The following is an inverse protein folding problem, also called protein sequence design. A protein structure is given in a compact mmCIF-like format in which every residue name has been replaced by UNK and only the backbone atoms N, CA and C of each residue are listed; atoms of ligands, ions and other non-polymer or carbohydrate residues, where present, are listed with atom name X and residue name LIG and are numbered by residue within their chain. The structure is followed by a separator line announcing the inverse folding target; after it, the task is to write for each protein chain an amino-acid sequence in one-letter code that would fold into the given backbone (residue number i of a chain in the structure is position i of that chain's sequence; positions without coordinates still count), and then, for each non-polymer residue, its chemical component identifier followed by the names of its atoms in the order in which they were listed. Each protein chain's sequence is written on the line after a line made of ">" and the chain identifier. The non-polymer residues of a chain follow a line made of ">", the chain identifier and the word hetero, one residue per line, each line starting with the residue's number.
data_IF_571988491197
#
_entry.id   IF_571988491197
#
_cell.length_a   1.000
_cell.length_b   1.000
_cell.length_c   1.000
_cell.angle_alpha   90.00
_cell.angle_beta   90.00
_cell.angle_gamma   90.00
#
_symmetry.space_group_name_H-M   'P 1'
#
loop_
_entity.id
_entity.type
_entity.pdbx_description
1 polymer ?
#
# COMPACT_ATOMS: atom_id res chain seq x y z
N UNK A 1 -0.38 62.86 27.58
CA UNK A 1 -1.05 62.12 26.09
C UNK A 1 -2.04 61.23 26.10
N UNK A 2 -2.78 61.01 26.18
CA UNK A 2 -3.60 59.59 26.14
C UNK A 2 -3.51 58.80 24.67
N UNK A 3 -3.01 58.24 24.81
CA UNK A 3 -2.89 56.96 23.52
C UNK A 3 -4.02 56.63 23.46
N UNK A 4 -5.12 55.90 22.95
CA UNK A 4 -6.53 55.53 22.55
C UNK A 4 -6.00 55.07 21.65
N UNK A 5 -4.93 53.74 22.10
CA UNK A 5 -5.50 52.43 20.85
C UNK A 5 -6.59 52.01 20.76
N UNK A 6 -7.57 51.94 19.59
CA UNK A 6 -8.57 51.08 19.11
C UNK A 6 -8.76 49.66 19.64
N UNK A 7 -9.33 49.33 20.43
CA UNK A 7 -9.86 48.24 21.02
C UNK A 7 -10.16 47.56 19.25
N UNK A 8 -10.09 46.62 18.52
CA UNK A 8 -10.63 45.95 17.50
C UNK A 8 -11.54 45.19 18.09
N UNK A 9 -13.05 45.47 17.77
CA UNK A 9 -13.99 44.35 18.61
C UNK A 9 -14.29 43.71 17.76
N UNK A 10 -13.67 42.17 17.38
CA UNK A 10 -13.56 41.13 16.77
C UNK A 10 -15.31 40.92 17.01
N UNK A 11 -15.87 40.39 16.49
CA UNK A 11 -17.84 39.73 16.98
C UNK A 11 -17.22 38.30 17.12
N UNK A 12 -18.01 38.08 18.01
CA UNK A 12 -18.29 37.11 19.56
C UNK A 12 -19.26 36.54 18.71
N UNK A 13 -19.18 35.92 17.60
CA UNK A 13 -19.81 34.85 16.99
C UNK A 13 -19.29 33.56 16.74
N UNK A 14 -18.71 32.51 17.11
CA UNK A 14 -18.43 31.08 16.68
C UNK A 14 -17.15 30.94 17.80
N UNK A 15 -17.33 29.43 18.42
CA UNK A 15 -16.93 29.00 19.40
C UNK A 15 -15.97 28.47 17.75
N UNK A 16 -14.98 28.46 17.36
CA UNK A 16 -14.59 28.41 16.19
C UNK A 16 -13.33 27.35 17.49
N UNK A 17 -13.11 25.84 16.78
CA UNK A 17 -12.21 24.69 17.28
C UNK A 17 -10.63 24.71 17.50
N UNK A 18 -10.09 24.58 18.53
CA UNK A 18 -8.77 24.26 18.70
C UNK A 18 -7.37 24.70 18.67
N UNK A 19 -7.20 25.18 17.52
CA UNK A 19 -5.73 25.44 16.53
C UNK A 19 -5.67 26.74 16.80
N UNK A 20 -6.03 27.64 15.88
CA UNK A 20 -6.35 28.84 15.78
C UNK A 20 -6.07 30.05 17.62
N UNK A 21 -6.87 29.55 18.05
CA UNK A 21 -7.11 30.07 19.68
C UNK A 21 -5.90 29.78 20.15
N UNK A 22 -5.21 28.38 20.18
CA UNK A 22 -3.72 28.19 20.70
C UNK A 22 -2.69 28.99 20.51
N UNK A 23 -2.80 29.75 19.28
CA UNK A 23 -1.77 30.61 18.16
C UNK A 23 -1.86 31.74 18.68
N UNK A 24 -3.11 32.22 18.69
CA UNK A 24 -3.40 33.61 19.19
C UNK A 24 -2.96 33.50 20.71
N UNK A 25 -3.18 32.67 21.64
CA UNK A 25 -2.55 32.95 22.82
C UNK A 25 -1.41 32.86 23.07
N UNK A 26 -0.34 32.30 22.71
CA UNK A 26 0.71 32.20 22.35
C UNK A 26 1.59 33.61 21.65
N UNK A 27 0.72 34.08 20.49
CA UNK A 27 0.96 35.53 20.21
C UNK A 27 1.11 36.66 21.00
N UNK A 28 -0.47 36.86 21.80
CA UNK A 28 -0.09 37.56 22.83
C UNK A 28 0.98 37.13 23.98
N UNK A 29 1.11 36.12 24.39
CA UNK A 29 1.90 35.52 25.45
C UNK A 29 3.27 35.96 25.27
N UNK A 30 3.82 36.11 23.86
CA UNK A 30 5.15 36.34 23.36
C UNK A 30 5.03 37.47 23.24
N UNK A 31 3.44 38.65 22.94
CA UNK A 31 3.74 40.06 23.11
C UNK A 31 4.06 40.48 24.62
N UNK A 32 3.63 40.02 25.41
CA UNK A 32 4.55 40.11 26.77
C UNK A 32 2.91 40.18 27.71
N UNK A 33 1.82 39.75 27.17
CA UNK A 33 0.55 40.10 27.92
C UNK A 33 0.50 38.89 29.45
N UNK A 34 0.10 39.33 30.45
CA UNK A 34 0.06 38.26 31.09
C UNK A 34 -1.32 37.44 31.05
N UNK A 35 -1.43 35.97 31.22
CA UNK A 35 -2.50 35.56 31.52
C UNK A 35 -3.45 35.52 31.95
N UNK A 36 -3.27 36.53 33.49
CA UNK A 36 -4.90 37.54 33.65
C UNK A 36 -5.25 38.41 32.53
N UNK A 37 -4.30 39.10 31.59
CA UNK A 37 -4.75 40.08 30.34
C UNK A 37 -6.13 39.11 29.08
N UNK A 38 -5.04 37.94 29.41
CA UNK A 38 -5.49 37.30 28.17
C UNK A 38 -7.09 36.45 28.18
N UNK A 39 -6.77 35.92 29.43
CA UNK A 39 -8.16 35.66 30.22
C UNK A 39 -9.37 36.48 30.43
N UNK A 40 -9.13 37.71 30.48
CA UNK A 40 -10.20 38.77 30.70
C UNK A 40 -10.38 39.18 28.34
N UNK A 41 -9.76 39.03 27.93
CA UNK A 41 -9.94 38.65 26.21
C UNK A 41 -11.25 37.67 25.91
N UNK A 42 -11.20 37.24 27.00
CA UNK A 42 -12.29 36.07 26.39
C UNK A 42 -12.41 35.14 25.54
N UNK A 43 -11.02 34.73 25.33
CA UNK A 43 -10.84 34.31 23.75
C UNK A 43 -10.98 32.27 23.63
N UNK A 44 -10.90 32.03 25.51
CA UNK A 44 -10.68 30.66 26.13
C UNK A 44 -11.11 30.93 27.33
N UNK A 45 -11.59 29.45 27.58
CA UNK A 45 -11.82 29.60 29.57
C UNK A 45 -10.61 29.53 30.20
N UNK A 46 -10.57 30.00 31.13
CA UNK A 46 -9.10 30.18 31.86
C UNK A 46 -8.44 29.25 32.54
N UNK A 47 -8.72 28.14 32.12
CA UNK A 47 -8.07 26.61 32.56
C UNK A 47 -7.09 26.13 31.26
N UNK A 48 -8.09 26.25 29.91
CA UNK A 48 -7.39 26.31 29.39
C UNK A 48 -6.25 27.44 28.37
N UNK A 49 -6.41 28.26 28.74
CA UNK A 49 -5.56 29.70 28.72
C UNK A 49 -3.85 29.20 29.42
N UNK A 50 -4.10 28.79 30.75
CA UNK A 50 -3.24 28.45 31.30
C UNK A 50 -2.38 27.81 31.20
N UNK A 51 -3.09 26.31 30.42
CA UNK A 51 -2.70 24.73 29.90
C UNK A 51 -1.58 24.97 28.70
N UNK A 52 -2.16 26.13 28.14
CA UNK A 52 -1.80 26.41 26.46
C UNK A 52 -0.38 27.29 26.94
N UNK A 53 -0.26 28.00 27.95
CA UNK A 53 0.77 28.47 28.06
C UNK A 53 1.60 28.11 28.96
N UNK A 54 1.54 26.85 30.13
CA UNK A 54 2.39 25.59 30.27
C UNK A 54 3.28 24.84 29.37
N UNK A 55 1.96 24.14 28.74
CA UNK A 55 2.30 23.34 27.49
C UNK A 55 3.80 23.95 26.62
N UNK A 56 2.97 25.37 26.44
CA UNK A 56 3.99 26.13 25.74
C UNK A 56 5.30 26.75 26.14
N UNK A 57 5.70 26.46 27.40
CA UNK A 57 6.84 27.19 28.35
C UNK A 57 8.09 25.27 28.05
N UNK A 58 6.46 24.66 28.70
CA UNK A 58 7.48 22.78 28.38
C UNK A 58 7.99 22.50 27.38
N UNK A 59 7.33 22.61 26.51
CA UNK A 59 7.54 22.09 24.91
C UNK A 59 8.11 23.35 23.70
N UNK A 60 8.18 23.86 23.65
CA UNK A 60 7.91 25.61 22.42
C UNK A 60 7.53 24.87 21.38
N UNK A 61 6.30 24.05 21.40
CA UNK A 61 5.84 24.25 20.43
C UNK A 61 4.05 24.39 20.42
N UNK A 62 3.49 24.78 19.54
CA UNK A 62 1.93 24.87 19.45
C UNK A 62 1.12 23.48 19.02
N UNK A 63 2.12 22.59 18.46
CA UNK A 63 1.42 21.09 18.08
C UNK A 63 1.46 20.00 18.57
N UNK A 64 0.14 20.32 18.69
CA UNK A 64 -0.66 18.65 20.17
C UNK A 64 0.21 17.93 18.90
N UNK A 65 1.05 16.99 20.48
CA UNK A 65 1.55 15.81 20.06
C UNK A 65 0.59 14.56 19.81
N UNK A 66 0.99 13.65 18.87
CA UNK A 66 -0.03 12.67 18.47
C UNK A 66 -0.35 11.62 19.25
N UNK A 67 -1.19 11.25 20.39
CA UNK A 67 -1.80 10.41 21.17
C UNK A 67 -0.90 9.23 20.54
N UNK A 68 -0.28 8.34 21.68
CA UNK A 68 -0.05 7.01 21.58
C UNK A 68 -0.57 5.97 20.75
N UNK A 69 -2.05 5.85 21.22
CA UNK A 69 -3.26 4.76 20.69
C UNK A 69 -3.08 3.91 21.25
N UNK A 70 -4.23 2.65 20.91
CA UNK A 70 -3.90 1.57 21.71
C UNK A 70 -2.17 0.58 21.29
N UNK A 71 -2.32 0.36 22.19
CA UNK A 71 -1.00 -0.97 22.04
C UNK A 71 -1.68 -1.67 20.74
N UNK A 72 -0.36 -2.45 20.25
CA UNK A 72 -0.57 -3.77 19.19
C UNK A 72 -1.14 -4.47 20.12
N UNK A 73 -1.35 -5.60 19.49
CA UNK A 73 -1.51 -7.25 19.74
C UNK A 73 -0.46 -7.99 19.75
N UNK A 74 0.04 -7.42 18.70
CA UNK A 74 1.54 -8.09 18.14
C UNK A 74 2.84 -7.78 18.36
N UNK A 75 4.04 -8.32 18.75
CA UNK A 75 5.28 -7.87 18.93
C UNK A 75 5.71 -8.10 17.82
N UNK A 76 6.81 -6.62 18.04
CA UNK A 76 7.82 -6.88 16.21
C UNK A 76 8.42 -8.15 15.87
N UNK A 77 8.86 -8.56 16.94
CA UNK A 77 9.28 -10.43 16.61
C UNK A 77 8.23 -11.55 16.17
N UNK A 78 7.19 -11.34 16.24
CA UNK A 78 5.84 -12.07 15.68
C UNK A 78 5.49 -11.46 14.14
N UNK A 79 5.68 -10.38 14.09
CA UNK A 79 5.79 -9.52 12.59
C UNK A 79 6.42 -9.98 11.79
N UNK A 80 8.37 -10.20 12.00
CA UNK A 80 8.76 -10.65 11.70
C UNK A 80 9.24 -12.26 11.38
N UNK A 81 8.29 -12.93 11.98
CA UNK A 81 8.09 -14.41 11.51
C UNK A 81 7.00 -14.71 10.47
N UNK A 82 5.48 -13.45 10.65
CA UNK A 82 4.93 -13.73 9.85
C UNK A 82 4.85 -13.51 8.82
N UNK A 83 6.17 -12.63 8.47
CA UNK A 83 7.18 -11.68 7.12
C UNK A 83 7.64 -13.18 6.60
N UNK A 84 8.39 -13.55 7.45
CA UNK A 84 9.24 -15.08 6.88
C UNK A 84 8.28 -16.21 6.70
N UNK A 85 7.39 -16.51 7.30
CA UNK A 85 6.44 -17.24 6.62
C UNK A 85 5.77 -16.83 5.64
N UNK A 86 5.55 -15.27 5.20
CA UNK A 86 4.64 -15.70 4.24
C UNK A 86 5.74 -15.40 2.85
N UNK A 87 6.89 -15.19 3.23
CA UNK A 87 7.88 -15.11 2.29
C UNK A 87 8.54 -16.36 1.60
N UNK A 88 8.51 -17.33 2.72
CA UNK A 88 8.87 -19.07 2.35
C UNK A 88 7.19 -19.29 1.34
N UNK A 89 6.15 -19.37 1.63
CA UNK A 89 5.16 -19.60 0.41
C UNK A 89 4.08 -18.71 0.43
N UNK A 90 4.53 -17.67 -0.90
CA UNK A 90 4.06 -16.83 -1.23
C UNK A 90 2.54 -16.81 -2.13
N UNK A 91 2.04 -18.10 -1.77
CA UNK A 91 0.74 -18.29 -1.83
C UNK A 91 -0.35 -18.39 -0.73
N UNK A 92 0.09 -18.39 0.48
CA UNK A 92 -0.81 -18.95 1.95
C UNK A 92 -1.57 -17.76 1.53
N UNK A 93 -2.84 -17.76 2.38
CA UNK A 93 -3.78 -16.85 1.91
C UNK A 93 -3.74 -15.95 3.75
N UNK A 94 -4.34 -14.72 4.05
CA UNK A 94 -4.23 -14.40 5.45
C UNK A 94 -4.96 -15.09 6.36
N UNK A 95 -6.07 -15.67 5.91
CA UNK A 95 -6.60 -16.87 6.99
C UNK A 95 -5.70 -17.82 7.25
N UNK A 96 -5.05 -18.90 6.71
CA UNK A 96 -4.15 -20.01 6.82
C UNK A 96 -3.21 -19.12 7.55
N UNK A 97 -2.02 -18.28 7.54
CA UNK A 97 -1.35 -17.36 8.49
C UNK A 97 -2.21 -17.16 9.30
N UNK A 98 -3.25 -16.75 9.52
CA UNK A 98 -4.04 -16.09 11.11
C UNK A 98 -4.19 -17.87 11.85
N UNK A 99 -4.31 -18.55 11.19
CA UNK A 99 -4.43 -19.64 12.28
C UNK A 99 -3.03 -20.47 12.49
N UNK A 100 -1.87 -19.95 11.25
CA UNK A 100 -1.12 -20.66 11.77
C UNK A 100 -0.30 -19.69 12.99
N UNK A 101 -0.58 -18.00 13.07
CA UNK A 101 -0.38 -17.19 13.97
C UNK A 101 -1.10 -17.39 15.69
N UNK A 102 -2.42 -17.55 15.35
CA UNK A 102 -3.02 -17.75 16.46
C UNK A 102 -1.97 -19.27 17.26
N UNK A 103 -1.47 -20.21 16.19
CA UNK A 103 -0.65 -21.31 17.10
C UNK A 103 0.89 -20.83 17.83
N UNK A 104 1.10 -20.02 17.76
CA UNK A 104 1.77 -18.74 18.03
C UNK A 104 1.96 -18.05 18.89
N UNK A 105 0.79 -18.12 19.94
CA UNK A 105 0.24 -17.65 21.08
C UNK A 105 -0.79 -15.77 20.67
N UNK A 106 -0.18 -15.96 19.41
CA UNK A 106 -1.19 -14.52 18.78
C UNK A 106 -2.89 -14.80 18.39
N UNK A 107 -3.68 -13.88 19.06
CA UNK A 107 -4.57 -14.07 18.94
C UNK A 107 -5.35 -12.51 17.67
N UNK A 108 -4.94 -12.66 16.52
CA UNK A 108 -5.36 -11.73 15.36
C UNK A 108 -6.05 -12.61 14.34
N UNK A 109 -7.21 -11.67 13.86
CA UNK A 109 -8.23 -11.90 12.35
C UNK A 109 -6.97 -11.70 11.51
N UNK A 110 -7.88 -12.46 10.36
CA UNK A 110 -6.85 -12.38 8.71
C UNK A 110 -6.94 -10.59 8.47
N UNK A 111 -7.88 -10.14 9.19
CA UNK A 111 -7.83 -8.37 8.48
C UNK A 111 -6.52 -7.63 9.21
N UNK A 112 -5.73 -8.26 10.13
CA UNK A 112 -4.48 -8.18 11.32
C UNK A 112 -3.39 -8.38 10.79
N UNK A 113 -3.47 -9.53 9.99
CA UNK A 113 -2.34 -10.54 9.31
C UNK A 113 -2.14 -9.38 8.36
N UNK A 114 -3.17 -9.66 7.48
CA UNK A 114 -3.04 -8.51 6.16
C UNK A 114 -2.43 -7.08 6.47
N UNK A 115 -2.74 -6.11 7.69
CA UNK A 115 -2.50 -5.10 7.70
C UNK A 115 -1.02 -4.68 8.32
N UNK A 116 -0.31 -6.22 9.19
CA UNK A 116 0.87 -6.16 9.13
C UNK A 116 2.08 -6.47 7.68
N UNK A 117 1.47 -7.40 7.05
CA UNK A 117 2.27 -7.73 5.68
C UNK A 117 1.67 -6.33 5.13
N UNK A 118 0.84 -5.76 4.87
CA UNK A 118 0.96 -4.25 4.27
C UNK A 118 1.95 -3.21 4.99
N UNK A 119 1.91 -3.12 6.02
CA UNK A 119 3.05 -2.31 7.00
C UNK A 119 4.18 -2.79 6.29
N UNK A 120 4.86 -3.97 5.99
CA UNK A 120 6.18 -4.50 5.80
C UNK A 120 6.30 -3.97 3.66
N UNK A 121 5.59 -3.98 2.90
CA UNK A 121 5.36 -3.61 1.99
C UNK A 121 4.93 -5.00 1.12
N UNK A 122 4.57 -5.83 1.85
CA UNK A 122 4.18 -7.02 1.35
C UNK A 122 2.53 -7.17 0.75
N UNK A 123 2.26 -7.46 -0.61
CA UNK A 123 0.86 -6.93 -1.33
C UNK A 123 0.98 -8.33 -2.19
N UNK A 124 -0.58 -8.85 -2.13
CA UNK A 124 -0.72 -10.33 -2.73
C UNK A 124 -0.69 -9.67 -4.49
N UNK A 125 -0.37 -10.76 -4.97
CA UNK A 125 -0.48 -10.76 -6.79
C UNK A 125 -0.69 -11.80 -6.98
N UNK A 126 -1.85 -11.74 -8.71
CA UNK A 126 -1.78 -13.00 -9.38
C UNK A 126 -0.12 -13.40 -9.78
N UNK A 127 0.00 -14.84 -9.55
CA UNK A 127 0.93 -15.63 -10.80
C UNK A 127 0.69 -15.27 -12.24
N UNK A 128 1.78 -15.00 -12.61
CA UNK A 128 1.54 -15.37 -14.43
C UNK A 128 1.11 -16.74 -14.75
N UNK A 129 0.20 -17.03 -15.55
CA UNK A 129 -0.24 -18.54 -15.98
C UNK A 129 1.25 -18.93 -16.98
N UNK A 130 1.74 -19.81 -16.60
CA UNK A 130 3.04 -20.46 -17.69
C UNK A 130 3.33 -21.74 -18.06
N UNK A 131 3.04 -22.24 -19.39
CA UNK A 131 2.78 -23.55 -19.48
C UNK A 131 3.69 -24.18 -18.67
N UNK A 132 3.89 -25.80 -18.25
CA UNK A 132 4.72 -26.41 -17.30
C UNK A 132 5.69 -27.22 -18.19
N UNK A 133 7.02 -26.72 -18.25
CA UNK A 133 7.93 -27.24 -18.81
C UNK A 133 8.44 -28.45 -17.89
N UNK A 134 8.36 -29.66 -19.15
CA UNK A 134 9.13 -31.15 -18.54
C UNK A 134 10.55 -30.74 -18.40
N UNK A 135 11.66 -31.41 -17.56
CA UNK A 135 12.62 -31.69 -17.40
C UNK A 135 13.56 -31.65 -18.56
N UNK A 136 12.85 -32.31 -19.24
CA UNK A 136 13.87 -32.42 -21.00
C UNK A 136 13.42 -31.13 -21.66
N UNK A 137 12.37 -30.41 -21.76
CA UNK A 137 12.10 -29.24 -22.55
C UNK A 137 13.36 -27.96 -21.56
N UNK A 138 13.03 -28.27 -20.29
CA UNK A 138 13.67 -27.06 -19.56
C UNK A 138 15.57 -27.24 -19.94
N UNK A 139 16.21 -28.21 -20.22
CA UNK A 139 16.85 -28.55 -20.42
C UNK A 139 17.98 -28.08 -22.06
N UNK A 140 16.84 -28.61 -22.79
CA UNK A 140 17.14 -28.47 -24.59
C UNK A 140 16.60 -26.78 -24.45
N UNK A 141 15.82 -26.04 -23.97
CA UNK A 141 15.83 -24.91 -24.02
C UNK A 141 16.65 -24.22 -23.39
N UNK A 142 17.74 -24.26 -22.66
CA UNK A 142 18.76 -24.06 -21.94
C UNK A 142 20.45 -24.23 -22.79
N UNK A 143 20.25 -25.66 -23.49
CA UNK A 143 21.32 -26.00 -24.23
C UNK A 143 21.14 -25.40 -25.45
N UNK A 144 20.08 -24.61 -26.25
CA UNK A 144 19.34 -23.94 -27.18
C UNK A 144 20.24 -22.33 -26.95
N UNK A 145 19.77 -21.78 -25.85
CA UNK A 145 20.25 -20.32 -25.14
C UNK A 145 21.64 -20.33 -25.14
N UNK A 146 22.25 -21.80 -24.41
CA UNK A 146 23.79 -21.23 -24.12
C UNK A 146 24.29 -20.93 -26.03
N UNK A 147 24.10 -21.86 -26.59
CA UNK A 147 24.84 -21.93 -28.07
C UNK A 147 24.43 -20.84 -28.71
N UNK A 148 23.50 -20.21 -28.99
CA UNK A 148 23.26 -19.08 -29.54
C UNK A 148 22.90 -17.87 -28.34
N UNK A 149 24.31 -17.90 -27.52
CA UNK A 149 24.52 -16.37 -26.34
C UNK A 149 24.94 -15.47 -27.18
N UNK A 150 25.89 -15.47 -28.06
CA UNK A 150 26.50 -14.92 -28.25
C UNK A 150 26.38 -14.06 -29.80
N UNK A 151 25.40 -14.72 -30.82
CA UNK A 151 24.59 -14.55 -31.93
C UNK A 151 24.53 -13.02 -31.74
N UNK A 152 24.81 -12.53 -32.95
CA UNK A 152 24.32 -10.71 -32.92
C UNK A 152 23.50 -10.76 -33.68
N UNK A 153 22.65 -9.18 -34.25
CA UNK A 153 21.51 -9.02 -34.90
C UNK A 153 21.23 -9.49 -36.30
N UNK A 154 22.61 -9.48 -37.04
CA UNK A 154 22.68 -10.07 -38.12
C UNK A 154 22.89 -11.44 -38.76
N UNK A 155 23.30 -12.08 -37.84
CA UNK A 155 22.69 -13.55 -37.50
C UNK A 155 21.28 -14.15 -36.90
N UNK A 156 20.75 -13.16 -35.96
CA UNK A 156 19.26 -13.70 -36.48
C UNK A 156 18.61 -13.65 -37.16
N UNK A 157 18.63 -12.55 -38.02
CA UNK A 157 18.20 -12.08 -39.23
C UNK A 157 18.29 -13.13 -40.33
N UNK A 158 19.49 -14.68 -40.50
CA UNK A 158 19.21 -15.07 -41.12
C UNK A 158 18.57 -16.45 -41.17
N UNK A 159 17.74 -16.15 -40.06
CA UNK A 159 16.69 -17.39 -39.16
C UNK A 159 14.93 -16.72 -39.33
N UNK A 160 14.63 -18.07 -40.41
CA UNK A 160 13.27 -17.74 -40.78
C UNK A 160 12.58 -18.87 -39.73
N UNK A 161 11.76 -17.70 -38.90
CA UNK A 161 10.59 -18.87 -37.63
C UNK A 161 9.58 -19.17 -38.47
N UNK A 162 8.79 -20.20 -38.25
CA UNK A 162 7.57 -20.67 -38.87
C UNK A 162 6.84 -21.15 -37.43
N UNK A 163 5.51 -20.69 -37.18
CA UNK A 163 4.76 -21.31 -35.90
C UNK A 163 2.88 -21.34 -36.79
N UNK A 164 2.42 -22.60 -36.30
CA UNK A 164 1.01 -22.61 -36.59
C UNK A 164 0.19 -22.29 -35.37
N UNK A 165 -0.71 -21.26 -35.85
CA UNK A 165 -1.71 -20.71 -34.49
C UNK A 165 -3.34 -21.24 -34.69
N UNK A 166 -3.96 -21.93 -34.59
CA UNK A 166 -5.31 -22.57 -34.83
C UNK A 166 -5.77 -20.92 -34.57
N UNK A 167 -6.83 -20.18 -35.65
CA UNK A 167 -7.89 -19.25 -35.32
C UNK A 167 -9.23 -19.50 -35.44
N UNK A 168 -10.17 -18.97 -34.67
CA UNK A 168 -11.36 -19.87 -34.52
C UNK A 168 -12.31 -18.81 -35.29
N UNK A 169 -13.08 -18.90 -36.22
CA UNK A 169 -14.17 -18.09 -37.10
C UNK A 169 -14.70 -18.21 -36.19
N UNK A 170 -15.72 -16.71 -35.68
CA UNK A 170 -16.31 -16.69 -34.40
C UNK A 170 -17.59 -16.65 -35.35
N UNK A 171 -18.59 -17.73 -35.47
CA UNK A 171 -19.72 -17.48 -35.86
C UNK A 171 -20.68 -17.24 -34.42
N UNK A 172 -20.79 -15.74 -35.08
CA UNK A 172 -22.33 -15.01 -33.93
C UNK A 172 -23.20 -15.75 -34.11
N UNK A 173 -23.35 -16.74 -33.10
CA UNK A 173 -24.73 -17.65 -32.98
C UNK A 173 -25.16 -18.20 -31.70
N UNK A 174 -25.84 -17.67 -30.44
CA UNK A 174 -25.97 -17.76 -29.13
C UNK A 174 -26.61 -19.07 -29.82
N UNK A 175 -26.07 -20.55 -29.93
CA UNK A 175 -26.69 -21.80 -29.27
C UNK A 175 -25.40 -22.65 -28.54
N UNK A 176 -25.49 -23.27 -27.57
CA UNK A 176 -25.06 -24.59 -26.90
C UNK A 176 -25.54 -25.29 -27.52
N UNK A 177 -24.23 -26.05 -28.24
CA UNK A 177 -24.02 -27.84 -28.51
C UNK A 177 -23.34 -28.12 -28.33
N UNK A 178 -23.77 -29.11 -26.79
CA UNK A 178 -23.14 -30.41 -26.78
C UNK A 178 -23.08 -31.31 -27.77
N UNK A 179 -21.78 -31.72 -27.80
CA UNK A 179 -21.30 -33.02 -29.07
C UNK A 179 -20.33 -32.59 -29.83
N UNK A 180 -19.31 -33.32 -30.03
CA UNK A 180 -18.52 -33.66 -30.99
C UNK A 180 -18.68 -32.87 -32.16
N UNK A 181 -18.24 -32.34 -32.92
CA UNK A 181 -17.77 -32.19 -34.69
C UNK A 181 -16.38 -31.40 -34.44
N UNK A 182 -15.47 -32.31 -34.55
CA UNK A 182 -14.43 -31.62 -34.87
C UNK A 182 -14.21 -31.58 -36.64
N UNK A 183 -14.07 -30.59 -36.91
CA UNK A 183 -13.92 -30.17 -38.93
C UNK A 183 -12.66 -29.35 -38.68
N UNK A 184 -11.94 -30.62 -38.64
CA UNK A 184 -9.87 -30.43 -39.27
C UNK A 184 -10.10 -30.04 -40.53
N UNK A 185 -10.04 -28.35 -41.11
CA UNK A 185 -9.76 -28.53 -42.57
C UNK A 185 -7.79 -28.72 -42.59
N UNK A 186 -7.28 -29.58 -43.34
CA UNK A 186 -6.35 -30.23 -43.44
C UNK A 186 -5.64 -29.18 -44.87
N UNK A 187 -5.04 -28.46 -44.62
CA UNK A 187 -4.11 -27.64 -45.48
C UNK A 187 -2.61 -28.43 -45.29
N UNK A 188 -2.79 -29.12 -46.13
CA UNK A 188 -0.67 -29.85 -46.59
C UNK A 188 -0.20 -28.99 -46.66
N UNK A 189 1.54 -29.42 -46.41
CA UNK A 189 2.14 -28.95 -45.85
C UNK A 189 3.60 -29.34 -47.49
N UNK A 190 3.69 -27.49 -48.10
CA UNK A 190 4.73 -27.85 -48.72
C UNK A 190 5.80 -27.65 -48.45
N UNK A 191 6.70 -28.62 -48.75
CA UNK A 191 7.50 -29.36 -47.85
C UNK A 191 8.65 -28.21 -48.18
N UNK A 192 9.09 -27.91 -46.91
CA UNK A 192 10.65 -27.14 -46.74
C UNK A 192 11.79 -28.42 -46.68
N UNK A 193 12.73 -28.38 -47.56
CA UNK A 193 13.92 -29.56 -47.85
C UNK A 193 15.15 -28.51 -47.50
N UNK A 194 15.98 -28.87 -46.43
CA UNK A 194 17.26 -28.19 -45.77
C UNK A 194 18.56 -28.60 -46.74
#
# INVERSE_FOLDING_TARGET
>A
MRVVLGIIVLPLSAMVTCKETSAVIIALHKKGFTGKDIAASKIAPKSTIYRIIKNFKESGSIVVKKASGRPRKSSKRQDRLLKLIQLQDRGTTSTELAQEWQQAAVSASARTVRRRLLEDGLVSRRAAKKPLLSRKNIRDRLIFCKRYRDWTAEDWGKVIFSDESPFRLIEASRKSLSGDDKVSATISPVSCQQ
#
